data_IF_549661641375
#
_entry.id   IF_549661641375
#
_cell.length_a   1.000
_cell.length_b   1.000
_cell.length_c   1.000
_cell.angle_alpha   90.00
_cell.angle_beta   90.00
_cell.angle_gamma   90.00
#
_symmetry.space_group_name_H-M   'P 1'
#
loop_
_entity.id
_entity.type
_entity.pdbx_description
1 polymer ?
#
# COMPACT_ATOMS: atom_id res chain seq x y z
N UNK A 1 19.89 -7.25 -17.82
CA UNK A 1 19.27 -9.12 -16.47
C UNK A 1 17.89 -8.43 -15.95
N UNK A 2 17.44 -7.01 -15.55
CA UNK A 2 16.09 -7.32 -15.41
C UNK A 2 14.79 -7.12 -15.92
N UNK A 3 14.58 -7.61 -17.64
CA UNK A 3 13.72 -7.46 -18.33
C UNK A 3 12.89 -9.23 -18.52
N UNK A 4 14.15 -9.94 -18.04
CA UNK A 4 13.20 -11.28 -17.98
C UNK A 4 11.94 -11.68 -17.77
N UNK A 5 10.60 -12.04 -18.26
CA UNK A 5 9.82 -11.82 -17.58
C UNK A 5 9.65 -13.89 -16.70
N UNK A 6 10.71 -14.48 -17.39
CA UNK A 6 10.35 -15.74 -17.06
C UNK A 6 12.00 -16.06 -15.85
N UNK A 7 12.36 -14.91 -14.98
CA UNK A 7 13.21 -14.97 -13.87
C UNK A 7 12.35 -15.69 -12.37
N UNK A 8 12.68 -16.28 -12.11
CA UNK A 8 11.53 -17.11 -11.44
C UNK A 8 11.24 -16.20 -9.57
N UNK A 9 11.89 -15.28 -9.63
CA UNK A 9 11.93 -14.61 -8.62
C UNK A 9 10.66 -13.89 -8.50
N UNK A 10 10.22 -13.22 -9.42
CA UNK A 10 9.15 -12.12 -9.94
C UNK A 10 7.93 -13.53 -9.63
N UNK A 11 8.27 -14.93 -9.87
CA UNK A 11 6.85 -15.46 -9.45
C UNK A 11 6.52 -16.18 -7.98
N UNK A 12 7.53 -15.76 -7.29
CA UNK A 12 7.49 -15.51 -5.93
C UNK A 12 7.13 -14.71 -5.48
N UNK A 13 6.99 -13.28 -5.71
CA UNK A 13 6.79 -12.27 -5.17
C UNK A 13 4.89 -12.31 -4.96
N UNK A 14 4.37 -12.68 -6.27
CA UNK A 14 3.41 -13.03 -6.31
C UNK A 14 2.44 -14.03 -5.31
N UNK A 15 2.96 -15.21 -4.97
CA UNK A 15 2.96 -15.82 -3.90
C UNK A 15 2.67 -15.14 -2.62
N UNK A 16 3.96 -14.33 -2.15
CA UNK A 16 4.56 -13.58 -0.90
C UNK A 16 3.35 -12.34 -0.76
N UNK A 17 3.24 -11.77 -1.63
CA UNK A 17 1.99 -10.70 -1.53
C UNK A 17 0.71 -11.23 -1.27
N UNK A 18 0.29 -12.88 -1.49
CA UNK A 18 -0.85 -13.44 -1.59
C UNK A 18 -0.84 -13.63 -0.27
N UNK A 19 0.04 -14.40 0.60
CA UNK A 19 0.32 -14.55 1.53
C UNK A 19 0.40 -13.77 3.22
N UNK A 20 0.70 -12.66 2.70
CA UNK A 20 0.96 -11.30 3.48
C UNK A 20 -0.46 -10.85 3.16
N UNK A 21 -1.43 -10.67 2.34
CA UNK A 21 -2.62 -10.10 2.34
C UNK A 21 -3.42 -11.15 3.59
N UNK A 22 -3.23 -12.73 3.09
CA UNK A 22 -3.65 -13.62 4.21
C UNK A 22 -3.73 -13.53 5.37
N UNK A 23 -2.23 -13.02 5.86
CA UNK A 23 -1.74 -12.00 7.29
C UNK A 23 -2.91 -10.78 7.53
N UNK A 24 -2.69 -9.83 7.04
CA UNK A 24 -3.44 -9.03 7.24
C UNK A 24 -4.69 -9.01 7.27
N UNK A 25 -5.51 -10.04 6.21
CA UNK A 25 -6.57 -10.34 6.35
C UNK A 25 -7.05 -10.72 7.65
N UNK A 26 -6.75 -11.93 8.36
CA UNK A 26 -6.37 -12.29 9.75
C UNK A 26 -6.16 -11.19 10.68
N UNK A 27 -5.56 -10.33 11.03
CA UNK A 27 -5.29 -9.34 11.42
C UNK A 27 -6.46 -8.47 12.02
N UNK A 28 -6.64 -7.77 10.48
CA UNK A 28 -7.83 -7.04 10.40
C UNK A 28 -9.24 -7.50 10.62
N UNK A 29 -9.44 -8.93 10.54
CA UNK A 29 -10.95 -9.55 10.82
C UNK A 29 -11.27 -9.73 12.09
N UNK A 30 -10.74 -9.04 12.72
CA UNK A 30 -10.90 -8.65 14.51
C UNK A 30 -11.97 -7.24 13.67
N UNK A 31 -11.99 -6.35 12.91
CA UNK A 31 -12.92 -5.14 13.35
C UNK A 31 -13.18 -5.05 11.76
N UNK A 32 -13.40 -6.21 10.79
CA UNK A 32 -13.83 -5.62 9.69
C UNK A 32 -13.78 -7.07 9.26
N UNK A 33 -15.14 -7.06 8.24
CA UNK A 33 -15.71 -7.92 7.62
C UNK A 33 -16.02 -7.74 5.82
N UNK A 34 -16.95 -9.25 5.10
CA UNK A 34 -17.01 -8.94 4.25
C UNK A 34 -15.91 -8.58 2.90
N UNK A 35 -16.84 -8.01 2.02
CA UNK A 35 -15.81 -7.12 1.03
C UNK A 35 -15.07 -5.71 1.64
N UNK A 36 -14.94 -4.62 2.80
CA UNK A 36 -13.62 -4.02 3.46
C UNK A 36 -12.95 -5.09 3.97
N UNK A 37 -13.16 -6.00 4.24
CA UNK A 37 -11.85 -6.72 4.79
C UNK A 37 -11.05 -7.24 3.52
N UNK A 38 -11.64 -7.54 2.93
CA UNK A 38 -11.02 -8.02 1.38
C UNK A 38 -10.17 -6.96 0.81
N UNK A 39 -11.03 -5.46 0.95
CA UNK A 39 -10.43 -4.49 0.03
C UNK A 39 -9.57 -4.06 0.94
N UNK A 40 -9.87 -3.93 2.25
CA UNK A 40 -8.57 -3.30 3.16
C UNK A 40 -7.09 -3.81 3.43
N UNK A 41 -7.01 -5.62 3.50
CA UNK A 41 -6.43 -6.41 3.20
C UNK A 41 -5.45 -6.22 2.33
N UNK A 42 -6.28 -6.53 1.35
CA UNK A 42 -5.27 -6.32 -0.11
C UNK A 42 -4.95 -5.12 -0.71
N UNK A 43 -5.17 -3.97 -0.21
CA UNK A 43 -4.74 -2.33 0.10
C UNK A 43 -3.66 -2.38 0.49
N UNK A 44 -3.74 -2.69 1.73
CA UNK A 44 -2.29 -3.22 2.57
C UNK A 44 -1.41 -3.54 2.16
N UNK A 45 -1.45 -5.20 1.91
CA UNK A 45 -0.54 -5.50 1.34
C UNK A 45 0.54 -5.00 0.23
N UNK A 46 -0.71 -4.37 -1.10
CA UNK A 46 -0.18 -3.39 -2.04
C UNK A 46 0.62 -2.29 -1.56
N UNK A 47 0.06 -1.65 -0.67
CA UNK A 47 0.96 -0.52 -0.08
C UNK A 47 2.33 -1.20 0.51
N UNK A 48 2.48 -2.63 1.67
CA UNK A 48 3.71 -3.43 1.60
C UNK A 48 4.49 -3.17 0.50
N UNK A 49 3.99 -3.82 -0.84
CA UNK A 49 4.35 -3.98 -2.13
C UNK A 49 5.49 -2.84 -2.63
N UNK A 50 4.58 -1.77 -2.39
CA UNK A 50 5.48 -0.47 -2.90
C UNK A 50 6.44 -0.14 -1.61
N UNK A 51 6.40 -0.43 -0.18
CA UNK A 51 7.49 0.01 0.55
C UNK A 51 8.47 -1.35 0.42
N UNK A 52 8.21 -2.66 0.09
CA UNK A 52 9.46 -3.35 -0.27
C UNK A 52 10.60 -2.63 -1.60
N UNK A 53 9.15 -2.28 -2.90
CA UNK A 53 10.51 -1.97 -4.07
C UNK A 53 11.20 -0.44 -3.40
N UNK A 54 10.36 0.08 -2.85
CA UNK A 54 11.50 1.55 -2.34
C UNK A 54 12.55 0.71 -1.74
N UNK A 55 12.52 0.12 -0.49
CA UNK A 55 13.72 -0.49 -0.12
C UNK A 55 14.94 -0.79 -0.96
N UNK A 56 14.12 -1.80 -1.85
CA UNK A 56 14.65 -2.20 -3.03
C UNK A 56 15.69 -1.39 -4.05
N UNK A 57 14.92 -0.23 -4.11
CA UNK A 57 15.17 1.08 -5.07
C UNK A 57 16.40 1.53 -3.86
N UNK A 58 16.63 1.70 -2.76
CA UNK A 58 17.89 2.25 -1.85
C UNK A 58 19.00 1.62 -1.66
N UNK A 59 18.73 0.28 -2.03
CA UNK A 59 19.69 -0.90 -2.42
C UNK A 59 20.69 -0.94 -3.80
N UNK A 60 21.85 -0.76 -3.83
CA UNK A 60 23.06 -0.16 -5.28
C UNK A 60 22.79 -1.77 -5.71
N UNK A 61 22.18 -2.70 -5.43
CA UNK A 61 22.47 -4.47 -5.92
C UNK A 61 21.22 -4.43 -6.54
N UNK A 62 20.38 -3.97 -6.51
CA UNK A 62 18.74 -3.78 -6.59
C UNK A 62 18.08 -3.03 -7.52
N UNK A 63 17.18 -3.48 -8.40
CA UNK A 63 16.42 -2.64 -9.17
C UNK A 63 15.15 -2.39 -8.77
N UNK A 64 14.12 -1.37 -8.73
CA UNK A 64 13.01 -1.33 -7.89
C UNK A 64 12.19 -0.55 -9.96
N UNK A 65 11.14 -1.11 -9.61
CA UNK A 65 9.87 -0.11 -11.10
C UNK A 65 8.90 -0.38 -10.32
N UNK A 66 7.66 0.28 -11.16
CA UNK A 66 6.73 0.39 -11.56
C UNK A 66 5.85 -1.15 -11.67
N UNK A 67 6.75 -1.88 -12.60
CA UNK A 67 6.22 -3.03 -13.25
C UNK A 67 6.01 -3.83 -11.62
N UNK A 68 6.91 -3.94 -11.33
CA UNK A 68 7.36 -5.17 -9.98
C UNK A 68 6.04 -4.59 -8.60
N UNK A 69 6.03 -3.12 -8.79
CA UNK A 69 5.08 -2.67 -7.47
C UNK A 69 3.73 -3.67 -7.58
N UNK A 70 3.72 -3.44 -9.65
CA UNK A 70 2.32 -4.02 -10.06
C UNK A 70 1.75 -5.34 -9.80
N UNK A 71 3.07 -6.07 -9.78
CA UNK A 71 2.80 -7.25 -9.58
C UNK A 71 2.76 -7.75 -8.10
N UNK A 72 3.62 -6.61 -6.85
CA UNK A 72 3.26 -7.39 -5.63
C UNK A 72 1.35 -6.80 -5.64
N UNK A 73 1.17 -6.03 -6.05
CA UNK A 73 -0.22 -5.34 -5.68
C UNK A 73 -1.40 -6.76 -6.39
N UNK A 74 -1.07 -7.09 -7.82
CA UNK A 74 -1.75 -8.00 -8.30
C UNK A 74 -1.71 -9.14 -7.25
N UNK A 75 -0.67 -9.95 -7.02
CA UNK A 75 -0.44 -10.60 -5.87
C UNK A 75 -1.63 -10.73 -4.89
N UNK A 76 -1.30 -9.35 -4.08
CA UNK A 76 -2.29 -8.95 -2.99
C UNK A 76 -3.70 -8.89 -3.27
N UNK A 77 -4.42 -8.72 -4.21
CA UNK A 77 -5.88 -8.39 -4.84
C UNK A 77 -5.89 -9.72 -5.14
N UNK A 78 -5.17 -10.79 -6.01
CA UNK A 78 -5.24 -11.81 -6.43
C UNK A 78 -5.47 -12.70 -4.97
N UNK A 79 -4.66 -12.55 -4.37
CA UNK A 79 -4.59 -13.58 -3.05
C UNK A 79 -6.10 -13.10 -1.91
N UNK A 80 -6.21 -11.98 -2.13
CA UNK A 80 -7.45 -11.63 -1.22
C UNK A 80 -8.77 -11.95 -1.64
N UNK A 81 -8.74 -11.95 -3.03
CA UNK A 81 -10.15 -12.66 -3.38
C UNK A 81 -9.84 -14.14 -3.24
N UNK A 82 -8.83 -14.84 -3.60
CA UNK A 82 -8.72 -16.41 -3.45
C UNK A 82 -9.29 -16.38 -1.81
N UNK A 83 -8.73 -15.74 -1.13
CA UNK A 83 -9.24 -15.85 0.74
C UNK A 83 -10.43 -15.56 1.08
N UNK A 84 -10.91 -14.42 0.20
CA UNK A 84 -12.34 -14.26 0.37
C UNK A 84 -13.58 -15.23 -0.22
N UNK A 85 -13.44 -15.76 -1.23
CA UNK A 85 -13.70 -16.92 -2.21
C UNK A 85 -14.01 -18.19 -0.76
N UNK A 86 -12.93 -18.45 -0.52
CA UNK A 86 -12.45 -19.47 0.97
C UNK A 86 -13.33 -19.08 1.61
N UNK A 87 -14.33 -17.66 2.04
CA UNK A 87 -14.73 -17.34 3.13
C UNK A 87 -13.76 -17.37 4.35
N UNK A 88 -12.64 -17.08 4.28
CA UNK A 88 -11.58 -17.73 5.60
C UNK A 88 -11.47 -15.97 6.44
N UNK A 89 -11.85 -16.16 7.63
CA UNK A 89 -12.05 -14.74 8.52
C UNK A 89 -13.46 -14.24 8.24
N UNK A 90 -14.35 -14.84 7.29
CA UNK A 90 -15.67 -13.94 6.83
C UNK A 90 -16.70 -14.39 8.10
N UNK A 91 -17.27 -13.30 8.69
CA UNK A 91 -18.69 -13.19 9.29
C UNK A 91 -19.45 -12.47 8.94
N UNK A 92 -21.01 -12.48 8.98
CA UNK A 92 -21.69 -11.74 8.25
C UNK A 92 -22.06 -10.45 9.47
N UNK A 93 -21.24 -9.36 8.71
CA UNK A 93 -21.69 -8.33 9.67
C UNK A 93 -21.88 -6.99 8.54
N UNK A 94 -23.01 -5.93 8.64
CA UNK A 94 -23.27 -5.34 7.99
C UNK A 94 -22.63 -4.19 7.93
N UNK A 95 -21.85 -3.67 6.87
CA UNK A 95 -20.79 -2.60 6.76
C UNK A 95 -21.58 -1.39 6.35
N UNK A 96 -21.29 -0.06 6.74
CA UNK A 96 -22.24 1.08 6.05
C UNK A 96 -20.31 1.79 5.34
N UNK A 97 -20.85 2.18 4.37
CA UNK A 97 -19.64 3.13 3.67
C UNK A 97 -20.39 4.39 3.65
N UNK A 98 -19.63 5.41 4.51
CA UNK A 98 -20.59 7.06 4.70
C UNK A 98 -19.12 7.31 3.33
N UNK A 99 -19.66 8.72 3.04
CA UNK A 99 -19.33 9.52 1.66
C UNK A 99 -17.51 10.22 2.11
N UNK A 100 -17.24 10.41 3.39
CA UNK A 100 -16.13 10.68 3.97
C UNK A 100 -15.25 9.60 3.96
N UNK A 101 -15.36 8.46 3.92
CA UNK A 101 -14.64 7.14 3.91
C UNK A 101 -14.08 6.75 2.29
N UNK A 102 -15.33 7.50 1.11
CA UNK A 102 -14.65 7.30 0.23
C UNK A 102 -13.90 8.45 -0.44
N UNK A 103 -14.05 9.39 0.57
CA UNK A 103 -13.28 10.89 -0.51
C UNK A 103 -11.52 10.73 0.27
N UNK A 104 -11.81 10.41 1.31
CA UNK A 104 -10.68 10.19 2.08
C UNK A 104 -9.43 9.29 1.20
N UNK A 105 -10.17 7.71 1.21
CA UNK A 105 -9.44 7.10 0.36
C UNK A 105 -9.61 7.22 -1.18
N UNK A 106 -10.21 7.88 -1.68
CA UNK A 106 -9.89 8.83 -3.34
C UNK A 106 -8.59 9.67 -2.62
N UNK A 107 -8.58 10.23 -1.71
CA UNK A 107 -7.19 10.88 -1.73
C UNK A 107 -6.36 10.50 -1.43
N UNK A 108 -6.61 9.54 -0.31
CA UNK A 108 -5.13 8.34 -0.30
C UNK A 108 -4.32 7.68 -1.67
N UNK A 109 -5.61 7.51 -2.34
CA UNK A 109 -5.04 6.30 -4.02
C UNK A 109 -4.31 7.48 -4.47
N UNK A 110 -4.55 9.06 -4.90
CA UNK A 110 -4.13 9.70 -5.20
C UNK A 110 -2.85 10.14 -4.87
N UNK A 111 -2.87 10.17 -3.46
CA UNK A 111 -1.50 11.33 -2.68
C UNK A 111 -0.41 9.83 -2.94
N UNK A 112 -0.62 8.67 -2.89
CA UNK A 112 0.41 7.37 -3.32
C UNK A 112 0.84 7.81 -4.29
N UNK A 113 -0.16 7.65 -5.41
CA UNK A 113 0.34 7.63 -6.88
C UNK A 113 1.17 8.79 -7.12
N UNK A 114 1.05 10.21 -6.67
CA UNK A 114 1.72 11.42 -6.72
C UNK A 114 2.78 11.03 -6.22
N UNK A 115 2.91 10.54 -5.08
CA UNK A 115 4.69 9.94 -4.17
C UNK A 115 5.08 8.93 -5.52
N UNK A 116 4.20 7.81 -5.79
CA UNK A 116 4.96 6.35 -6.52
C UNK A 116 5.18 6.62 -7.90
N UNK A 117 4.41 7.54 -8.99
CA UNK A 117 4.68 8.03 -9.79
C UNK A 117 5.48 8.50 -10.82
N UNK A 118 6.43 9.25 -10.06
CA UNK A 118 7.33 10.14 -9.97
C UNK A 118 8.54 9.50 -9.80
N UNK A 119 8.92 8.25 -8.95
CA UNK A 119 9.82 7.22 -8.29
C UNK A 119 11.09 6.95 -9.51
N UNK A 120 10.05 6.71 -10.73
CA UNK A 120 11.04 6.22 -12.07
C UNK A 120 11.94 7.07 -12.24
N UNK A 121 11.54 8.72 -12.27
CA UNK A 121 12.14 9.59 -12.67
C UNK A 121 13.51 10.21 -11.63
N UNK A 122 13.45 9.43 -10.41
CA UNK A 122 14.29 10.08 -9.55
C UNK A 122 15.34 8.53 -9.54
N UNK A 123 15.62 8.38 -10.34
CA UNK A 123 17.25 7.67 -10.19
C UNK A 123 18.65 8.17 -10.43
N UNK A 124 19.14 8.13 -9.18
CA UNK A 124 20.06 8.40 -9.26
C UNK A 124 19.98 10.32 -8.48
N UNK A 125 18.74 10.83 -8.73
CA UNK A 125 18.31 11.72 -7.73
C UNK A 125 17.41 11.78 -6.22
N UNK A 126 17.88 13.00 -5.85
CA UNK A 126 17.24 13.44 -4.60
C UNK A 126 15.57 13.39 -5.02
N UNK A 127 14.83 12.77 -4.40
CA UNK A 127 13.71 13.05 -4.42
C UNK A 127 12.98 14.31 -3.97
N UNK A 128 11.78 15.01 -4.10
CA UNK A 128 11.66 16.61 -3.60
C UNK A 128 10.61 16.25 -2.61
N UNK A 129 10.64 16.75 -1.41
CA UNK A 129 10.10 16.36 -0.43
C UNK A 129 7.94 17.16 -0.65
N UNK A 130 8.19 17.85 -1.48
CA UNK A 130 6.94 18.16 -2.10
C UNK A 130 5.77 17.48 -2.28
N UNK A 131 6.77 16.67 -3.06
CA UNK A 131 6.13 15.17 -3.38
C UNK A 131 5.43 14.36 -2.70
N UNK A 132 5.63 14.28 -1.32
CA UNK A 132 5.33 13.57 -0.06
C UNK A 132 4.16 14.79 0.49
N UNK A 133 3.60 15.83 0.01
CA UNK A 133 2.59 16.60 0.64
C UNK A 133 1.48 15.96 0.75
N UNK A 134 0.76 15.56 -0.24
CA UNK A 134 -0.47 15.14 0.24
C UNK A 134 -0.64 13.99 0.33
N UNK A 135 0.28 13.11 0.55
CA UNK A 135 0.27 12.08 1.88
C UNK A 135 0.46 12.69 2.95
N UNK A 136 1.50 13.57 3.93
CA UNK A 136 1.24 14.18 4.87
C UNK A 136 -0.26 14.98 4.96
N UNK A 137 -0.70 15.10 4.37
CA UNK A 137 -1.96 15.70 4.88
C UNK A 137 -3.01 14.52 5.23
N UNK A 138 -2.87 13.54 4.93
CA UNK A 138 -3.74 12.89 5.09
C UNK A 138 -4.25 12.22 6.48
N UNK A 139 -3.02 12.02 7.28
CA UNK A 139 -2.94 12.04 9.08
C UNK A 139 -4.32 13.19 9.51
N UNK A 140 -3.72 14.53 9.07
CA UNK A 140 -4.54 15.76 9.34
C UNK A 140 -5.62 15.82 8.74
N UNK A 141 -6.20 15.62 7.67
CA UNK A 141 -7.27 15.01 6.99
C UNK A 141 -8.80 14.09 7.73
N UNK A 142 -7.81 13.25 8.39
CA UNK A 142 -8.08 11.74 9.04
C UNK A 142 -8.20 12.46 10.27
N UNK A 143 -7.36 13.37 11.14
CA UNK A 143 -8.29 13.57 12.33
C UNK A 143 -9.11 14.64 12.22
N UNK A 144 -9.20 15.73 11.68
CA UNK A 144 -10.33 17.28 11.49
C UNK A 144 -11.51 16.32 11.38
N UNK A 145 -11.44 15.08 10.16
CA UNK A 145 -13.00 14.56 9.93
C UNK A 145 -13.12 13.82 10.47
N UNK A 146 -12.04 12.89 11.75
CA UNK A 146 -12.75 11.98 12.39
C UNK A 146 -13.55 10.80 12.98
N UNK A 147 -14.45 12.20 13.04
CA UNK A 147 -15.97 12.11 13.40
C UNK A 147 -17.12 11.69 12.23
N UNK A 148 -16.46 12.11 11.38
CA UNK A 148 -17.24 11.89 9.73
C UNK A 148 -17.26 10.29 8.84
N UNK A 149 -16.02 9.70 9.71
CA UNK A 149 -15.83 8.27 9.01
C UNK A 149 -16.62 7.18 9.74
N UNK A 150 -16.72 6.19 9.27
CA UNK A 150 -17.74 5.39 9.74
C UNK A 150 -16.85 4.49 10.69
N UNK A 151 -17.41 4.14 11.70
CA UNK A 151 -16.59 3.66 13.29
C UNK A 151 -16.11 2.10 12.87
N UNK A 152 -16.84 1.32 11.68
CA UNK A 152 -16.61 -0.32 11.67
C UNK A 152 -15.86 -0.04 10.46
N UNK A 153 -15.24 1.08 9.39
CA UNK A 153 -14.29 0.84 8.69
C UNK A 153 -13.28 1.28 9.23
N UNK A 154 -13.33 2.38 10.23
CA UNK A 154 -11.99 3.20 11.08
C UNK A 154 -10.61 2.23 11.08
N UNK A 155 -11.22 1.00 11.37
CA UNK A 155 -9.74 0.48 11.52
C UNK A 155 -9.09 0.08 10.38
N UNK A 156 -9.78 -0.12 9.09
CA UNK A 156 -9.16 -0.31 7.55
C UNK A 156 -8.44 0.63 6.85
N UNK A 157 -9.26 1.75 7.57
CA UNK A 157 -8.81 3.14 6.86
C UNK A 157 -7.57 3.68 7.96
N UNK A 158 -7.44 3.45 9.04
CA UNK A 158 -6.45 4.05 9.60
C UNK A 158 -5.47 2.94 9.34
N UNK A 159 -4.76 1.46 9.15
CA UNK A 159 -4.41 0.59 8.97
C UNK A 159 -3.70 0.98 7.40
N UNK A 160 -4.65 1.23 6.42
CA UNK A 160 -3.95 1.62 4.94
C UNK A 160 -3.48 2.91 5.10
N UNK A 161 -4.11 3.95 6.17
CA UNK A 161 -3.84 5.31 5.91
C UNK A 161 -2.08 5.18 6.72
N UNK A 162 -2.03 4.65 7.65
CA UNK A 162 -0.44 4.23 8.44
C UNK A 162 0.43 3.82 7.72
N UNK A 163 0.06 2.72 6.86
CA UNK A 163 1.51 2.14 5.90
C UNK A 163 1.46 3.14 4.89
N UNK A 164 -0.07 4.06 3.96
CA UNK A 164 0.65 5.24 3.04
C UNK A 164 1.33 6.07 3.91
N UNK A 165 1.53 6.69 4.60
CA UNK A 165 1.62 7.70 5.70
C UNK A 165 3.58 6.76 5.09
N UNK A 166 3.33 6.04 6.06
CA UNK A 166 4.74 5.68 6.62
C UNK A 166 6.48 5.85 4.39
N UNK A 167 5.16 5.80 3.80
CA UNK A 167 5.66 6.33 2.63
C UNK A 167 6.82 7.21 2.61
N UNK A 168 6.36 7.96 3.22
CA UNK A 168 7.04 9.50 2.98
C UNK A 168 8.62 9.60 3.98
N UNK A 169 8.42 8.23 4.10
CA UNK A 169 10.24 8.14 5.32
C UNK A 169 11.14 8.11 3.98
N UNK A 170 10.93 7.47 2.83
CA UNK A 170 11.76 7.46 1.21
C UNK A 170 12.58 8.78 0.66
N UNK A 171 11.31 9.76 0.89
CA UNK A 171 11.54 11.41 0.26
C UNK A 171 12.77 11.93 1.24
N UNK A 172 12.78 11.66 2.51
CA UNK A 172 13.25 11.84 3.28
C UNK A 172 14.80 11.32 3.66
N UNK A 173 14.77 10.09 3.40
CA UNK A 173 15.89 9.13 3.56
C UNK A 173 17.03 9.58 2.45
N UNK A 174 17.14 10.25 0.82
CA UNK A 174 17.30 10.60 -0.02
C UNK A 174 18.03 11.58 0.50
N UNK A 175 17.50 12.40 1.18
CA UNK A 175 18.19 13.54 1.66
C UNK A 175 19.51 13.79 2.78
N UNK A 176 19.94 11.92 3.04
CA UNK A 176 20.70 11.95 3.91
C UNK A 176 22.32 11.45 2.82
N UNK A 177 23.57 12.13 3.16
CA UNK A 177 24.24 11.62 2.27
C UNK A 177 24.72 10.32 2.47
N UNK A 178 25.01 9.87 0.89
CA UNK A 178 25.00 8.50 0.44
C UNK A 178 24.28 7.44 0.37
N UNK A 179 22.84 8.21 0.29
CA UNK A 179 21.07 7.59 0.12
C UNK A 179 20.49 7.68 -0.90
N UNK A 180 20.82 7.30 -2.10
CA UNK A 180 20.26 7.35 -3.17
C UNK A 180 19.54 6.27 -4.14
N UNK A 181 18.49 6.32 -4.57
CA UNK A 181 17.63 5.81 -5.42
C UNK A 181 18.73 4.58 -6.60
N UNK A 182 18.50 3.64 -7.15
CA UNK A 182 19.45 3.56 -7.92
C UNK A 182 18.49 2.68 -8.93
#
# INVERSE_FOLDING_TARGET
>A
MSTDPDFPIKRVHVFEYAFLCLVARYAMSHFLDGLPLLFFSACFGALLGIHDEFLQGLHPARTYGLRDMGVNMLGSFGGGLIWHGLHLFSLERPSTVDRADVYFLGWLLVAVLLLVWPVVYYRGLVIEIWVALPLLAAPAYYFIYRESFSKKLSHGISAVTAAAVSLVIYPFLTKLPGVVFY
#
